data_IF_751466354603
#
_entry.id   IF_751466354603
#
_cell.length_a   1.000
_cell.length_b   1.000
_cell.length_c   1.000
_cell.angle_alpha   90.00
_cell.angle_beta   90.00
_cell.angle_gamma   90.00
#
_symmetry.space_group_name_H-M   'P 1'
#
loop_
_entity.id
_entity.type
_entity.pdbx_description
1 polymer ?
#
# COMPACT_ATOMS: atom_id res chain seq x y z
N UNK A 1 26.78 -2.85 -19.31
CA UNK A 1 26.02 -1.33 -19.95
C UNK A 1 24.47 -1.65 -20.58
N UNK A 2 23.27 -1.37 -19.34
CA UNK A 2 22.02 -1.75 -20.02
C UNK A 2 22.03 -0.25 -20.63
N UNK A 3 21.43 -0.16 -21.75
CA UNK A 3 21.07 1.10 -22.49
C UNK A 3 20.07 2.08 -21.17
N UNK A 4 20.11 2.97 -21.26
CA UNK A 4 19.10 3.94 -20.39
C UNK A 4 18.43 3.94 -21.61
N UNK A 5 16.79 3.57 -21.57
CA UNK A 5 15.89 3.67 -22.05
C UNK A 5 15.36 4.84 -21.54
N UNK A 6 14.60 5.83 -22.93
CA UNK A 6 13.88 6.62 -22.55
C UNK A 6 12.26 7.18 -23.46
N UNK A 7 11.73 7.92 -23.31
CA UNK A 7 10.80 7.83 -24.02
C UNK A 7 10.57 8.32 -25.28
N UNK A 8 10.18 7.50 -26.08
CA UNK A 8 10.55 7.15 -27.46
C UNK A 8 10.67 6.10 -27.81
N UNK A 9 11.88 5.59 -27.12
CA UNK A 9 12.58 4.35 -27.56
C UNK A 9 10.78 3.41 -27.73
N UNK A 10 11.41 1.99 -28.92
CA UNK A 10 11.01 1.52 -29.39
C UNK A 10 11.72 -0.21 -28.98
N UNK A 11 11.04 -0.79 -28.52
CA UNK A 11 11.28 -2.20 -27.88
C UNK A 11 10.68 -3.13 -28.64
N UNK A 12 11.88 -4.34 -29.10
CA UNK A 12 10.80 -5.83 -30.05
C UNK A 12 11.00 -7.21 -29.13
N UNK A 13 10.22 -7.26 -28.76
CA UNK A 13 10.56 -8.64 -27.84
C UNK A 13 9.84 -9.76 -28.67
N UNK A 14 10.55 -10.55 -28.79
CA UNK A 14 10.31 -12.43 -29.49
C UNK A 14 9.78 -13.37 -28.33
N UNK A 15 8.15 -13.71 -28.46
CA UNK A 15 7.95 -14.95 -27.72
C UNK A 15 8.34 -16.10 -28.00
N UNK A 16 9.04 -16.36 -27.33
CA UNK A 16 9.80 -18.20 -27.38
C UNK A 16 8.68 -19.08 -27.87
N UNK A 17 7.35 -18.85 -27.53
CA UNK A 17 6.23 -20.04 -27.05
C UNK A 17 5.35 -19.72 -28.78
N UNK A 18 4.94 -18.54 -29.25
CA UNK A 18 4.18 -18.35 -30.40
C UNK A 18 5.05 -17.58 -31.54
N UNK A 19 6.13 -17.34 -31.70
CA UNK A 19 6.39 -16.61 -32.92
C UNK A 19 5.76 -15.39 -33.18
N UNK A 20 5.48 -15.16 -32.09
CA UNK A 20 4.95 -13.68 -31.79
C UNK A 20 5.92 -12.46 -31.59
N UNK A 21 5.81 -11.05 -32.23
CA UNK A 21 6.55 -10.42 -32.09
C UNK A 21 5.80 -9.20 -31.39
N UNK A 22 6.45 -8.67 -30.18
CA UNK A 22 5.72 -7.65 -29.42
C UNK A 22 6.68 -6.68 -29.90
N UNK A 23 5.87 -5.38 -30.03
CA UNK A 23 7.09 -4.18 -30.32
C UNK A 23 6.48 -3.42 -29.19
N UNK A 24 7.08 -2.29 -27.99
CA UNK A 24 6.62 -1.58 -27.45
C UNK A 24 6.87 -0.27 -27.70
N UNK A 25 6.33 1.04 -27.87
CA UNK A 25 6.71 2.30 -28.14
C UNK A 25 6.50 2.92 -26.35
N UNK A 26 7.69 3.34 -25.84
CA UNK A 26 7.60 3.76 -24.59
C UNK A 26 7.20 5.39 -24.83
N UNK A 27 6.12 5.12 -23.65
CA UNK A 27 5.56 6.84 -24.16
C UNK A 27 6.09 7.61 -22.77
N UNK A 28 6.42 7.02 -21.54
CA UNK A 28 6.51 7.98 -20.53
C UNK A 28 7.13 6.97 -19.52
N UNK A 29 8.08 7.59 -18.65
CA UNK A 29 8.59 7.18 -17.01
C UNK A 29 8.23 7.85 -15.81
N UNK A 30 8.17 7.44 -15.10
CA UNK A 30 7.70 7.93 -14.10
C UNK A 30 8.13 7.85 -13.03
N UNK A 31 9.06 8.79 -12.01
CA UNK A 31 9.26 7.77 -10.49
C UNK A 31 8.09 7.97 -9.98
N UNK A 32 7.97 6.73 -9.16
CA UNK A 32 7.25 6.25 -8.40
C UNK A 32 7.55 5.78 -6.62
N UNK A 33 7.03 6.00 -5.63
CA UNK A 33 6.81 5.61 -4.48
C UNK A 33 5.74 4.57 -3.68
N UNK A 34 6.13 3.55 -3.61
CA UNK A 34 4.97 2.52 -3.65
C UNK A 34 5.07 2.65 -1.29
N UNK A 35 4.27 2.58 -0.86
CA UNK A 35 4.04 2.36 0.52
C UNK A 35 3.01 1.03 0.50
N UNK A 36 3.69 0.24 2.20
CA UNK A 36 3.10 -0.89 2.72
C UNK A 36 3.05 -0.62 3.62
N UNK A 37 1.41 -1.10 4.45
CA UNK A 37 1.94 -0.63 5.95
C UNK A 37 0.43 -1.48 6.06
N UNK A 38 0.70 -2.17 7.54
CA UNK A 38 0.03 -2.88 7.91
C UNK A 38 -1.22 -1.94 8.90
N UNK A 39 -2.67 -1.85 9.11
CA UNK A 39 -3.67 -1.29 9.96
C UNK A 39 -4.84 -2.00 10.73
N UNK A 40 -5.49 -1.91 11.50
CA UNK A 40 -6.80 -1.86 12.05
C UNK A 40 -7.54 -1.16 12.17
N UNK A 41 -8.52 -1.01 11.35
CA UNK A 41 -9.50 -0.23 10.94
C UNK A 41 -10.79 -0.25 12.16
N UNK A 42 -11.48 0.96 12.54
CA UNK A 42 -12.89 1.18 12.85
C UNK A 42 -13.57 2.18 12.41
N UNK A 43 -15.16 1.85 11.93
CA UNK A 43 -15.77 2.79 11.81
C UNK A 43 -16.95 3.32 12.52
N UNK A 44 -17.20 4.64 12.63
CA UNK A 44 -17.74 5.24 13.42
C UNK A 44 -18.82 5.10 13.58
N UNK A 45 -19.68 4.28 12.34
CA UNK A 45 -20.88 4.01 11.54
C UNK A 45 -21.29 3.01 12.37
N UNK A 46 -20.80 1.76 13.06
CA UNK A 46 -20.90 1.06 13.51
C UNK A 46 -20.81 1.13 14.79
N UNK A 47 -19.54 1.62 15.51
CA UNK A 47 -19.17 1.71 16.75
C UNK A 47 -19.21 3.28 17.19
N UNK A 48 -19.37 3.16 18.39
CA UNK A 48 -19.60 5.07 19.12
C UNK A 48 -17.65 5.29 19.55
N UNK A 49 -17.87 6.02 19.07
CA UNK A 49 -16.04 6.44 19.57
C UNK A 49 -15.88 6.60 20.76
N UNK A 50 -16.15 6.23 21.55
CA UNK A 50 -16.05 5.93 23.12
C UNK A 50 -15.38 4.64 23.35
N UNK A 51 -15.89 3.68 22.20
CA UNK A 51 -16.06 2.11 22.40
C UNK A 51 -14.71 2.09 21.21
N UNK A 52 -14.60 2.91 20.18
CA UNK A 52 -13.45 2.95 19.27
C UNK A 52 -12.15 3.56 19.93
N UNK A 53 -11.95 4.41 21.16
CA UNK A 53 -10.69 4.70 21.84
C UNK A 53 -10.74 3.30 23.28
N UNK A 54 -11.40 2.73 23.73
CA UNK A 54 -11.56 2.23 24.48
C UNK A 54 -10.55 0.67 23.76
N UNK A 55 -11.32 0.31 22.52
CA UNK A 55 -10.48 -0.69 21.94
C UNK A 55 -9.10 -0.63 21.31
N UNK A 56 -8.97 0.69 20.60
CA UNK A 56 -7.86 1.17 20.32
C UNK A 56 -6.60 0.93 21.46
N UNK A 57 -7.23 1.28 22.81
CA UNK A 57 -6.88 1.41 24.62
C UNK A 57 -5.87 0.03 24.86
N UNK A 58 -7.05 -0.92 24.40
CA UNK A 58 -6.56 -2.29 24.89
C UNK A 58 -5.48 -2.70 23.91
N UNK A 59 -5.71 -2.78 22.24
CA UNK A 59 -5.37 -3.48 21.34
C UNK A 59 -3.86 -2.94 22.24
N UNK A 60 -3.06 -1.37 21.86
CA UNK A 60 -2.14 -1.08 22.42
C UNK A 60 -1.48 -1.46 23.36
N UNK A 61 -1.90 -1.81 24.33
CA UNK A 61 -1.41 -2.74 25.68
C UNK A 61 -1.45 -3.94 25.26
N UNK A 62 -2.26 -4.67 24.53
CA UNK A 62 -1.86 -5.90 24.18
C UNK A 62 -0.70 -6.35 23.12
N UNK A 63 -0.06 -5.18 22.25
CA UNK A 63 1.03 -4.55 21.54
C UNK A 63 1.79 -4.95 22.79
N UNK A 64 1.97 -3.71 23.85
CA UNK A 64 2.94 -3.84 24.79
C UNK A 64 3.55 -5.07 25.64
N UNK A 65 2.22 -5.91 25.43
CA UNK A 65 2.43 -7.64 26.05
C UNK A 65 3.19 -8.31 25.00
N UNK A 66 3.28 -7.39 24.17
CA UNK A 66 4.13 -8.65 22.92
C UNK A 66 3.25 -9.64 22.15
N UNK A 67 1.76 -9.15 22.16
CA UNK A 67 0.69 -9.37 21.16
C UNK A 67 1.33 -9.09 19.82
N UNK A 68 1.37 -9.91 18.88
CA UNK A 68 1.44 -9.75 17.51
C UNK A 68 0.72 -8.80 16.48
N UNK A 69 0.86 -8.06 16.07
CA UNK A 69 0.05 -6.78 15.11
C UNK A 69 -1.17 -7.84 14.32
N UNK A 70 -0.31 -8.70 13.84
CA UNK A 70 -1.52 -9.61 12.98
C UNK A 70 -2.49 -10.00 13.07
N UNK A 71 -2.42 -10.94 14.53
CA UNK A 71 -3.09 -11.32 15.46
C UNK A 71 -4.32 -10.43 15.90
N UNK A 72 -3.93 -9.28 16.20
CA UNK A 72 -4.78 -8.30 16.54
C UNK A 72 -5.82 -7.40 15.34
N UNK A 73 -5.44 -7.39 13.96
CA UNK A 73 -5.77 -7.03 13.45
C UNK A 73 -6.87 -8.35 12.43
N UNK A 74 -6.60 -9.25 12.46
CA UNK A 74 -7.53 -10.39 12.51
C UNK A 74 -8.53 -10.60 13.57
N UNK A 75 -7.81 -9.76 14.34
CA UNK A 75 -9.25 -10.38 15.52
C UNK A 75 -10.15 -9.31 15.22
N UNK A 76 -9.65 -7.33 15.95
CA UNK A 76 -10.36 -5.82 15.96
C UNK A 76 -10.54 -5.49 14.47
N UNK A 77 -10.15 -5.52 13.67
CA UNK A 77 -9.93 -5.14 12.11
C UNK A 77 -11.35 -4.89 11.77
N UNK A 78 -12.32 -3.98 11.40
CA UNK A 78 -13.51 -4.05 10.49
C UNK A 78 -13.48 -3.98 9.00
N UNK A 79 -12.16 -4.09 8.53
CA UNK A 79 -11.80 -4.03 7.01
C UNK A 79 -11.40 -5.21 6.50
N UNK A 80 -11.40 -5.46 5.07
CA UNK A 80 -11.13 -6.75 4.40
C UNK A 80 -9.89 -7.39 4.93
N UNK A 81 -8.74 -6.27 4.73
CA UNK A 81 -7.27 -6.51 5.74
C UNK A 81 -7.01 -7.21 6.59
N UNK A 82 -8.26 -7.46 7.34
CA UNK A 82 -8.02 -8.06 8.80
C UNK A 82 -7.88 -9.65 8.40
N UNK A 83 -8.24 -10.57 7.39
CA UNK A 83 -7.81 -11.63 7.31
C UNK A 83 -6.23 -12.24 6.70
N UNK A 84 -6.01 -10.46 6.23
CA UNK A 84 -4.33 -10.50 6.25
C UNK A 84 -3.83 -9.87 7.03
N UNK A 85 -3.76 -10.32 8.55
CA UNK A 85 -3.01 -9.17 9.21
C UNK A 85 -2.96 -8.30 9.53
N UNK A 86 -3.78 -7.70 8.68
CA UNK A 86 -3.93 -6.30 8.22
C UNK A 86 -3.02 -5.44 7.33
N UNK A 87 -2.55 -5.96 6.57
CA UNK A 87 -1.86 -5.93 5.41
C UNK A 87 -2.45 -5.08 4.57
N UNK A 88 -1.77 -4.05 3.96
CA UNK A 88 -3.00 -3.27 3.15
C UNK A 88 -2.27 -3.57 1.38
N UNK A 89 -1.03 -4.44 1.45
CA UNK A 89 -0.81 -4.52 0.35
C UNK A 89 0.51 -3.08 -0.21
N UNK A 90 1.29 -3.06 -1.21
CA UNK A 90 1.53 -2.78 -2.19
C UNK A 90 0.85 -0.84 -2.40
N UNK A 91 0.96 0.15 -2.66
CA UNK A 91 -0.12 1.33 -3.35
C UNK A 91 0.81 2.13 -3.43
N UNK A 92 0.33 3.53 -4.18
CA UNK A 92 1.20 4.26 -4.61
C UNK A 92 0.95 5.10 -3.71
N UNK A 93 1.64 6.78 -3.45
CA UNK A 93 1.41 7.89 -3.09
C UNK A 93 0.51 8.44 -3.76
N UNK A 94 -1.21 9.27 -3.06
CA UNK A 94 -1.83 9.87 -3.58
C UNK A 94 -3.13 8.88 -3.28
N UNK A 95 -2.77 7.34 -3.63
CA UNK A 95 -3.96 6.89 -3.10
C UNK A 95 -4.48 6.47 -1.78
N UNK A 96 -4.30 6.58 -0.83
CA UNK A 96 -4.81 6.99 0.53
C UNK A 96 -5.15 8.66 0.65
N UNK A 97 -5.51 8.74 1.58
CA UNK A 97 -5.95 10.12 2.10
C UNK A 97 -5.07 10.76 2.60
N UNK A 98 -4.53 12.20 2.43
CA UNK A 98 -3.27 12.51 2.81
C UNK A 98 -2.94 12.35 4.26
N UNK A 99 -3.97 12.64 4.92
CA UNK A 99 -3.80 12.68 6.46
C UNK A 99 -2.87 11.00 7.27
N UNK A 100 -3.60 9.87 6.27
CA UNK A 100 -3.15 9.07 6.82
C UNK A 100 -1.51 8.60 5.98
N UNK A 101 -1.52 9.16 4.84
CA UNK A 101 -0.06 9.20 3.88
C UNK A 101 1.12 10.16 4.99
N UNK A 102 0.77 10.83 5.53
CA UNK A 102 0.95 12.05 6.18
C UNK A 102 1.97 11.77 7.67
N UNK A 103 0.56 10.40 8.40
CA UNK A 103 1.07 9.91 9.64
C UNK A 103 1.91 8.51 9.39
N UNK A 104 1.98 8.17 7.99
CA UNK A 104 3.19 7.06 7.78
C UNK A 104 4.39 7.76 7.81
N UNK A 105 4.40 8.90 6.65
CA UNK A 105 5.52 9.54 6.90
C UNK A 105 6.31 10.30 8.17
N UNK A 106 5.79 10.42 8.32
CA UNK A 106 5.97 10.89 10.08
C UNK A 106 6.60 10.10 11.23
N UNK A 107 5.92 9.01 10.75
CA UNK A 107 6.84 7.93 12.21
C UNK A 107 7.37 6.87 11.27
N UNK A 108 8.17 6.35 12.17
CA UNK A 108 9.66 5.41 11.26
C UNK A 108 9.09 4.32 11.57
N UNK A 109 10.06 3.33 10.75
CA UNK A 109 9.90 1.87 10.51
C UNK A 109 9.76 1.61 11.81
N UNK A 110 8.82 0.78 11.86
CA UNK A 110 8.40 -0.23 13.12
C UNK A 110 7.04 0.22 13.96
N UNK A 111 7.01 1.28 13.77
CA UNK A 111 6.29 2.55 14.86
C UNK A 111 4.86 2.25 14.70
N UNK A 112 4.23 1.76 15.70
CA UNK A 112 2.68 1.76 15.97
C UNK A 112 2.16 3.49 16.69
N UNK A 113 1.01 3.93 15.62
CA UNK A 113 0.36 5.19 16.03
C UNK A 113 -0.94 4.90 15.45
N UNK A 114 -1.70 6.05 15.79
CA UNK A 114 -3.23 5.90 15.54
C UNK A 114 -3.19 7.20 14.76
N UNK A 115 -4.14 7.06 13.64
CA UNK A 115 -5.07 7.99 12.52
C UNK A 115 -5.99 8.32 12.53
N UNK A 116 -6.56 9.46 12.56
CA UNK A 116 -8.08 9.71 12.66
C UNK A 116 -8.34 10.35 11.24
N UNK A 117 -9.62 10.03 11.17
CA UNK A 117 -10.29 10.60 9.85
C UNK A 117 -11.54 11.35 10.04
N UNK A 118 -11.91 12.12 11.13
CA UNK A 118 -13.44 12.14 11.76
C UNK A 118 -14.11 12.61 10.65
N UNK A 119 -13.86 13.04 8.81
CA UNK A 119 -14.87 13.64 8.23
C UNK A 119 -15.64 12.29 8.00
N UNK A 120 -15.07 11.17 7.63
CA UNK A 120 -14.77 9.45 7.17
C UNK A 120 -15.81 8.80 8.18
N UNK A 121 -15.22 9.53 9.06
CA UNK A 121 -15.57 8.88 10.82
C UNK A 121 -14.88 7.43 10.56
N UNK A 122 -13.77 7.19 10.33
CA UNK A 122 -12.78 5.94 9.72
C UNK A 122 -11.50 7.01 11.01
N UNK A 123 -11.08 5.15 11.30
CA UNK A 123 -10.45 5.52 12.88
C UNK A 123 -9.03 4.67 12.44
N UNK A 124 -7.82 4.41 13.06
CA UNK A 124 -6.88 3.31 12.61
C UNK A 124 -5.59 3.29 13.77
N UNK A 125 -5.32 2.22 13.89
CA UNK A 125 -4.11 1.73 14.53
C UNK A 125 -3.27 1.68 13.19
N UNK A 126 -2.47 1.81 12.78
CA UNK A 126 -1.59 2.09 12.29
C UNK A 126 0.34 1.52 12.03
N UNK A 127 0.87 0.05 11.50
CA UNK A 127 2.12 -0.24 11.99
C UNK A 127 3.05 0.09 10.66
N UNK A 128 4.11 0.60 10.58
CA UNK A 128 4.84 1.05 9.74
C UNK A 128 5.68 0.25 9.06
N UNK A 129 5.16 -1.19 8.69
CA UNK A 129 5.89 -2.16 8.87
C UNK A 129 7.12 -2.40 7.58
N UNK A 130 6.80 -1.72 6.47
CA UNK A 130 7.68 -2.04 5.56
C UNK A 130 8.84 -0.78 4.82
N UNK A 131 9.53 -0.64 4.62
CA UNK A 131 10.45 0.76 3.88
C UNK A 131 9.96 1.04 2.30
N UNK A 132 9.56 1.93 2.26
CA UNK A 132 9.06 2.40 0.66
C UNK A 132 9.85 2.02 0.38
N UNK A 133 9.37 1.07 -1.63
CA UNK A 133 10.00 0.95 -2.86
C UNK A 133 9.60 2.37 -3.46
N UNK A 134 11.22 2.49 -3.84
CA UNK A 134 11.51 3.53 -5.10
C UNK A 134 11.51 3.09 -6.61
N UNK A 135 11.11 2.97 -7.39
CA UNK A 135 11.05 2.44 -8.54
C UNK A 135 10.45 3.65 -9.65
N UNK A 136 10.92 3.54 -11.01
CA UNK A 136 10.31 4.06 -12.35
C UNK A 136 8.62 3.09 -12.73
N UNK A 137 7.92 3.38 -12.88
CA UNK A 137 7.05 3.18 -13.77
C UNK A 137 7.01 3.30 -15.39
N UNK A 138 7.01 2.45 -16.41
CA UNK A 138 6.69 2.53 -17.69
C UNK A 138 5.60 2.36 -18.01
N UNK A 139 5.27 3.31 -19.01
CA UNK A 139 3.96 3.26 -20.09
C UNK A 139 4.20 3.71 -21.02
N UNK A 140 4.02 2.40 -21.56
CA UNK A 140 4.30 1.87 -22.90
C UNK A 140 2.83 1.71 -23.89
N UNK A 141 2.84 1.72 -25.50
CA UNK A 141 1.90 0.52 -26.28
C UNK A 141 2.46 -0.37 -26.69
N UNK A 142 1.60 -1.24 -26.59
CA UNK A 142 2.27 -2.55 -27.22
C UNK A 142 1.49 -2.92 -28.42
N UNK A 143 2.31 -3.45 -29.43
CA UNK A 143 1.36 -3.92 -30.42
C UNK A 143 1.99 -4.94 -30.92
N UNK A 144 1.47 -6.24 -30.96
CA UNK A 144 1.11 -7.99 -31.21
C UNK A 144 1.48 -7.74 -33.01
N UNK A 145 3.13 -7.99 -33.54
CA UNK A 145 2.68 -8.17 -34.82
C UNK A 145 2.61 -10.28 -35.00
N UNK A 146 1.73 -10.48 -35.50
CA UNK A 146 1.68 -11.95 -35.90
C UNK A 146 2.61 -11.95 -37.35
N UNK A 147 3.37 -12.81 -37.68
CA UNK A 147 3.84 -13.01 -38.88
C UNK A 147 2.94 -13.91 -39.65
#
# INVERSE_FOLDING_TARGET
>A
MFLSKEAGDILAFESNDRNKTFIFKILQFEDIELLRVQYIYFNNNEIDIHRIDSLRQLILNKLNGGESFDNLAKMYSMDGNAKNGGDLGWFEEGMMMNEFEDAIRKNDFGEIFKVDIPSEKWYYIVKNSYKPIRGKRVTAICVEVSN
#
